data_IF_503049118893
#
_entry.id   IF_503049118893
#
_cell.length_a   1.000
_cell.length_b   1.000
_cell.length_c   1.000
_cell.angle_alpha   90.00
_cell.angle_beta   90.00
_cell.angle_gamma   90.00
#
_symmetry.space_group_name_H-M   'P 1'
#
loop_
_entity.id
_entity.type
_entity.pdbx_description
1 polymer ?
#
# COMPACT_ATOMS: atom_id res chain seq x y z
N UNK A 1 -0.83 9.06 -23.60
CA UNK A 1 -0.83 8.28 -22.30
C UNK A 1 -0.85 9.36 -21.14
N UNK A 2 -1.58 9.09 -20.35
CA UNK A 2 -2.16 9.62 -18.86
C UNK A 2 -0.98 9.38 -18.35
N UNK A 3 -0.73 11.06 -17.94
CA UNK A 3 0.98 11.22 -16.64
C UNK A 3 0.25 10.82 -15.31
N UNK A 4 0.93 10.42 -14.68
CA UNK A 4 0.04 10.67 -12.78
C UNK A 4 -0.29 11.63 -12.67
N UNK A 5 -1.15 11.79 -11.42
CA UNK A 5 -1.29 13.19 -10.62
C UNK A 5 -0.37 13.38 -9.74
N UNK A 6 -0.16 14.75 -9.60
CA UNK A 6 0.46 15.31 -8.31
C UNK A 6 -0.11 15.13 -7.23
N UNK A 7 -0.87 14.82 -6.95
CA UNK A 7 -1.80 14.26 -5.64
C UNK A 7 -1.14 12.34 -5.46
N UNK A 8 -0.90 11.74 -6.60
CA UNK A 8 -0.58 10.31 -6.28
C UNK A 8 1.07 9.96 -5.73
N UNK A 9 1.88 11.44 -6.44
CA UNK A 9 3.20 11.84 -5.95
C UNK A 9 3.37 12.24 -4.93
N UNK A 10 2.95 13.18 -4.26
CA UNK A 10 2.66 14.16 -2.80
C UNK A 10 2.25 12.37 -1.79
N UNK A 11 1.28 11.90 -1.72
CA UNK A 11 0.84 10.82 -1.18
C UNK A 11 1.70 9.77 -1.19
N UNK A 12 2.15 8.88 -2.11
CA UNK A 12 2.83 7.90 -2.31
C UNK A 12 4.14 8.28 -1.86
N UNK A 13 4.59 9.32 -1.70
CA UNK A 13 5.90 9.77 -1.31
C UNK A 13 6.01 10.21 0.11
N UNK A 14 4.95 10.62 0.82
CA UNK A 14 4.26 10.30 2.39
C UNK A 14 4.26 8.91 2.90
N UNK A 15 3.76 8.17 2.19
CA UNK A 15 3.62 7.31 2.18
C UNK A 15 4.43 6.01 2.51
N UNK A 16 5.31 6.06 1.29
CA UNK A 16 7.05 5.56 1.54
C UNK A 16 8.15 5.63 2.56
N UNK A 17 7.76 6.95 2.66
CA UNK A 17 8.45 7.55 3.80
C UNK A 17 8.47 7.71 5.26
N UNK A 18 7.18 7.06 5.76
CA UNK A 18 6.73 6.22 6.63
C UNK A 18 6.75 4.85 7.60
N UNK A 19 7.15 4.17 5.70
CA UNK A 19 7.66 2.63 6.23
C UNK A 19 8.93 2.64 6.47
N UNK A 20 8.86 1.59 7.84
CA UNK A 20 10.33 0.86 8.49
C UNK A 20 11.12 0.14 7.38
N UNK A 21 12.09 0.51 7.44
CA UNK A 21 13.41 -0.91 6.83
C UNK A 21 13.50 -1.82 8.14
N UNK A 22 13.36 -1.79 9.15
CA UNK A 22 14.16 -2.87 10.16
C UNK A 22 12.85 -3.40 10.41
N UNK A 23 13.03 -4.66 10.02
CA UNK A 23 12.22 -6.02 9.74
C UNK A 23 11.21 -6.19 11.58
N UNK A 24 11.84 -5.80 12.56
CA UNK A 24 11.17 -5.48 13.83
C UNK A 24 10.15 -4.72 13.72
N UNK A 25 9.49 -3.56 13.24
CA UNK A 25 8.82 -2.75 12.74
C UNK A 25 8.31 -2.40 11.68
N UNK A 26 8.58 -3.64 10.31
CA UNK A 26 8.24 -2.88 8.88
C UNK A 26 6.88 -3.70 9.22
N UNK A 27 6.64 -4.50 9.70
CA UNK A 27 4.75 -5.36 9.76
C UNK A 27 4.19 -3.77 10.73
N UNK A 28 4.52 -3.84 11.54
CA UNK A 28 3.41 -2.47 12.37
C UNK A 28 3.58 -1.04 11.47
N UNK A 29 4.41 -0.47 10.92
CA UNK A 29 4.57 0.52 9.95
C UNK A 29 3.75 0.52 9.18
N UNK A 30 3.81 -0.81 8.58
CA UNK A 30 2.78 -0.94 6.94
C UNK A 30 0.90 -0.74 7.70
N UNK A 31 0.40 -1.79 8.78
CA UNK A 31 -0.82 -1.30 9.52
C UNK A 31 -1.12 0.01 10.10
N UNK A 32 0.05 0.58 10.36
CA UNK A 32 0.09 2.46 10.61
C UNK A 32 -0.51 3.22 9.50
N UNK A 33 -0.14 2.91 8.55
CA UNK A 33 -0.18 3.09 6.90
C UNK A 33 -1.44 2.53 6.27
N UNK A 34 -2.08 1.74 6.80
CA UNK A 34 -3.02 1.30 5.92
C UNK A 34 -4.21 1.89 5.16
N UNK A 35 -4.25 3.22 5.77
CA UNK A 35 -5.65 4.09 5.45
C UNK A 35 -4.92 4.60 3.79
N UNK A 36 -3.78 4.38 3.33
CA UNK A 36 -3.34 5.09 2.21
C UNK A 36 -3.52 3.66 1.18
N UNK A 37 -3.87 2.88 1.28
CA UNK A 37 -4.49 2.06 0.61
C UNK A 37 -5.86 2.25 0.03
N UNK A 38 -6.66 3.37 0.45
CA UNK A 38 -8.33 3.90 0.53
C UNK A 38 -8.30 5.31 -0.20
N UNK A 39 -6.92 6.11 0.68
CA UNK A 39 -7.00 7.40 0.06
C UNK A 39 -6.39 6.96 -1.60
N UNK A 40 -5.18 6.37 -1.76
CA UNK A 40 -4.39 6.06 -3.25
C UNK A 40 -5.40 5.59 -4.13
N UNK A 41 -5.79 5.86 -5.29
CA UNK A 41 -6.81 5.43 -5.89
C UNK A 41 -5.97 4.98 -7.59
N UNK A 42 -5.71 4.40 -7.93
CA UNK A 42 -4.95 3.42 -9.88
C UNK A 42 -5.81 4.88 -10.53
N UNK A 43 -6.65 5.36 -10.51
CA UNK A 43 -6.75 6.22 -11.23
C UNK A 43 -6.08 7.48 -11.14
N UNK A 44 -5.20 7.37 -10.50
CA UNK A 44 -3.87 8.89 -10.18
C UNK A 44 -2.97 8.65 -10.46
N UNK A 45 -2.64 7.21 -11.22
CA UNK A 45 -1.15 7.04 -11.79
C UNK A 45 -1.49 7.15 -13.39
N UNK A 46 -0.21 7.18 -13.56
CA UNK A 46 -0.25 7.26 -15.75
C UNK A 46 -0.43 5.93 -15.75
N UNK A 47 -1.29 5.15 -16.95
CA UNK A 47 -1.28 4.07 -17.30
C UNK A 47 -0.80 3.13 -17.19
N UNK A 48 0.75 3.01 -17.55
CA UNK A 48 1.43 2.45 -17.20
C UNK A 48 1.76 2.17 -15.19
N UNK A 49 1.36 2.81 -14.50
CA UNK A 49 2.03 2.80 -13.68
C UNK A 49 0.43 2.28 -12.81
N UNK A 50 -0.94 2.40 -13.22
CA UNK A 50 -2.17 1.64 -12.75
C UNK A 50 -2.35 0.43 -12.36
N UNK A 51 -2.01 -0.28 -13.15
CA UNK A 51 -1.51 -1.61 -12.72
C UNK A 51 -1.03 -2.39 -11.58
N UNK A 52 0.11 -1.49 -11.54
CA UNK A 52 1.12 -2.30 -10.51
C UNK A 52 0.76 -1.76 -9.21
N UNK A 53 0.12 -0.66 -8.78
CA UNK A 53 -0.72 0.02 -7.80
C UNK A 53 -1.82 -0.89 -7.35
N UNK A 54 -2.97 -1.29 -8.63
CA UNK A 54 -4.26 -2.33 -8.69
C UNK A 54 -3.54 -3.82 -7.71
N UNK A 55 -2.42 -3.89 -8.61
CA UNK A 55 -1.92 -5.60 -7.96
C UNK A 55 -1.83 -5.22 -6.45
N UNK A 56 -0.66 -4.46 -6.35
CA UNK A 56 -0.27 -3.96 -4.51
C UNK A 56 -1.92 -3.49 -3.78
N UNK A 57 -2.87 -3.06 -4.22
CA UNK A 57 -4.39 -2.86 -3.29
C UNK A 57 -4.49 -4.41 -3.19
N UNK A 58 -4.98 -4.96 -4.35
CA UNK A 58 -5.51 -6.03 -4.15
C UNK A 58 -4.69 -7.14 -3.20
N UNK A 59 -3.35 -7.10 -3.41
CA UNK A 59 -2.70 -8.73 -2.12
C UNK A 59 -3.26 -8.04 -0.97
N UNK A 60 -3.15 -6.57 -0.76
CA UNK A 60 -3.67 -6.37 0.68
C UNK A 60 -4.69 -6.35 1.05
N UNK A 61 -5.69 -6.25 0.11
CA UNK A 61 -7.26 -6.94 0.73
C UNK A 61 -7.77 -7.88 0.44
N UNK A 62 -7.07 -8.86 -0.24
CA UNK A 62 -7.68 -10.28 -0.29
C UNK A 62 -7.91 -11.00 0.55
N UNK A 63 -7.51 -10.83 2.38
CA UNK A 63 -8.21 -11.40 2.99
C UNK A 63 -9.39 -11.19 3.60
N UNK A 64 -10.15 -9.90 3.16
CA UNK A 64 -11.45 -9.11 3.52
C UNK A 64 -11.25 -8.56 5.18
N UNK A 65 -12.23 -7.86 5.38
CA UNK A 65 -12.59 -7.39 7.17
C UNK A 65 -12.84 -9.22 8.03
N UNK A 66 -11.77 -8.25 8.59
CA UNK A 66 -11.89 -9.49 10.06
C UNK A 66 -13.36 -9.18 10.84
N UNK A 67 -14.32 -10.35 10.84
CA UNK A 67 -15.48 -9.97 11.88
C UNK A 67 -14.91 -10.93 13.48
N UNK A 68 -15.62 -10.66 14.66
CA UNK A 68 -16.20 -11.01 15.66
C UNK A 68 -17.28 -11.78 15.27
N UNK A 69 -17.76 -12.79 16.02
CA UNK A 69 -18.51 -13.95 16.55
C UNK A 69 -20.17 -13.55 16.24
N UNK A 70 -20.64 -11.97 16.25
CA UNK A 70 -21.63 -11.39 16.36
C UNK A 70 -21.51 -10.70 14.60
N UNK A 71 -20.90 -10.89 13.95
CA UNK A 71 -19.97 -10.36 12.25
C UNK A 71 -19.41 -9.00 12.63
N UNK A 72 -19.15 -8.46 13.64
CA UNK A 72 -18.76 -6.99 14.12
C UNK A 72 -17.56 -6.96 13.08
N UNK A 73 -17.12 -5.81 12.35
CA UNK A 73 -15.37 -6.01 11.61
C UNK A 73 -14.85 -5.42 12.72
N UNK A 74 -14.08 -6.19 13.15
CA UNK A 74 -12.73 -5.82 14.05
C UNK A 74 -11.16 -5.44 13.91
N UNK A 75 -11.31 -5.71 12.22
CA UNK A 75 -10.00 -5.28 11.47
C UNK A 75 -10.75 -4.94 10.55
N UNK A 76 -9.92 -4.37 9.59
CA UNK A 76 -10.47 -4.02 8.11
C UNK A 76 -9.19 -4.77 7.18
N UNK A 77 -9.87 -5.07 5.54
CA UNK A 77 -9.27 -6.12 5.38
C UNK A 77 -7.31 -5.81 4.68
N UNK A 78 -7.21 -4.55 5.02
CA UNK A 78 -5.82 -4.28 4.96
C UNK A 78 -5.28 -4.53 6.28
N UNK A 79 -5.48 -4.26 7.53
CA UNK A 79 -4.88 -4.70 8.90
C UNK A 79 -4.94 -6.27 8.76
N UNK A 80 -6.30 -6.78 8.58
CA UNK A 80 -6.33 -8.16 8.65
C UNK A 80 -5.26 -8.80 7.22
N UNK A 81 -4.81 -8.73 6.25
CA UNK A 81 -4.80 -9.29 5.29
C UNK A 81 -2.74 -8.66 6.22
N UNK A 82 -2.07 -8.02 6.38
CA UNK A 82 -0.55 -7.33 6.66
C UNK A 82 -0.36 -8.16 7.91
N UNK A 83 -1.27 -8.19 8.88
CA UNK A 83 -1.11 -9.11 10.17
C UNK A 83 -0.51 -10.70 10.15
N UNK A 84 -1.60 -11.00 8.90
CA UNK A 84 -0.66 -12.54 8.84
C UNK A 84 0.14 -12.66 7.55
N UNK A 85 0.79 -11.79 7.04
CA UNK A 85 1.90 -11.75 5.99
C UNK A 85 3.16 -12.22 6.93
N UNK A 86 3.77 -13.35 6.39
CA UNK A 86 5.16 -13.42 6.69
C UNK A 86 5.94 -11.97 7.22
N UNK A 87 7.50 -11.94 7.58
CA UNK A 87 8.13 -10.89 7.30
C UNK A 87 8.52 -10.82 6.00
N UNK A 88 8.83 -11.71 4.85
CA UNK A 88 9.26 -11.47 3.79
C UNK A 88 8.02 -10.52 2.62
N UNK A 89 6.65 -11.14 3.10
CA UNK A 89 5.99 -10.85 2.49
C UNK A 89 5.91 -9.43 2.75
N UNK A 90 5.98 -8.56 4.09
CA UNK A 90 5.82 -7.39 4.44
C UNK A 90 7.09 -6.75 3.77
N UNK A 91 8.32 -7.23 3.32
CA UNK A 91 9.77 -6.43 3.25
C UNK A 91 9.03 -7.02 1.76
N UNK A 92 8.37 -7.56 0.78
CA UNK A 92 8.33 -7.20 -0.64
C UNK A 92 7.55 -6.48 -0.67
N UNK A 93 6.22 -6.42 0.22
CA UNK A 93 5.86 -5.36 -0.24
C UNK A 93 6.02 -4.03 0.34
N UNK A 94 6.73 -3.40 1.06
CA UNK A 94 7.67 -2.29 0.79
C UNK A 94 8.46 -1.96 0.01
N UNK A 95 9.24 -2.91 -0.50
CA UNK A 95 9.94 -2.70 -1.70
C UNK A 95 9.26 -2.48 -2.83
N UNK A 96 7.98 -3.31 -3.11
CA UNK A 96 6.83 -2.77 -4.55
C UNK A 96 6.57 -1.33 -3.91
N UNK A 97 5.98 -0.58 -2.79
CA UNK A 97 5.54 0.38 -2.80
C UNK A 97 6.41 1.29 -2.85
N UNK A 98 7.92 1.09 -2.34
CA UNK A 98 8.97 2.35 -2.66
C UNK A 98 9.63 2.25 -4.01
N UNK A 99 9.58 1.04 -4.82
CA UNK A 99 9.95 1.00 -6.22
C UNK A 99 9.25 2.00 -7.09
N UNK A 100 7.25 1.76 -6.77
CA UNK A 100 6.16 2.59 -7.42
C UNK A 100 6.41 3.78 -7.27
N UNK A 101 6.63 4.35 -5.73
CA UNK A 101 6.87 5.62 -5.35
C UNK A 101 8.30 5.98 -6.43
N UNK A 102 9.34 6.07 -6.57
CA UNK A 102 10.76 6.25 -7.36
C UNK A 102 9.78 6.28 -9.03
N UNK A 103 9.17 4.94 -9.62
CA UNK A 103 8.95 5.00 -10.65
C UNK A 103 7.63 6.65 -10.97
N UNK A 104 6.81 6.47 -9.95
CA UNK A 104 6.26 7.86 -10.14
C UNK A 104 6.84 9.54 -10.19
N UNK A 105 7.80 9.56 -9.33
CA UNK A 105 8.88 10.90 -9.03
C UNK A 105 9.55 10.98 -10.36
N UNK A 106 10.22 9.50 -11.11
CA UNK A 106 10.83 9.98 -12.25
C UNK A 106 9.28 10.29 -13.44
N UNK A 107 8.32 10.77 -13.25
CA UNK A 107 7.07 11.21 -14.20
C UNK A 107 7.46 12.64 -14.18
N UNK A 108 7.85 13.42 -12.83
CA UNK A 108 7.53 14.96 -12.39
C UNK A 108 8.86 14.92 -12.46
N UNK A 109 10.31 14.32 -12.66
CA UNK A 109 11.21 14.71 -13.01
C UNK A 109 11.84 15.35 -14.66
#
# INVERSE_FOLDING_TARGET
>A
MKKSNIFVHIELSKFARELSADSSAMKDSLKAQAGYFNIITSKYFSDMLSTEWEDIAREVKIKGPKTDEQGRVIANAVIHTIDQMSQQQCRRLVERITSLQKKVQKEFD
#
